data_IF_157603485411
#
_entry.id   IF_157603485411
#
_cell.length_a   1.000
_cell.length_b   1.000
_cell.length_c   1.000
_cell.angle_alpha   90.00
_cell.angle_beta   90.00
_cell.angle_gamma   90.00
#
_symmetry.space_group_name_H-M   'P 1'
#
loop_
_entity.id
_entity.type
_entity.pdbx_description
1 polymer ?
#
# COMPACT_ATOMS: atom_id res chain seq x y z
N UNK A 1 -14.44 -21.60 -26.06
CA UNK A 1 -13.22 -21.81 -25.11
C UNK A 1 -11.95 -22.58 -26.06
N UNK A 2 -12.87 -23.78 -27.10
CA UNK A 2 -11.72 -24.09 -27.66
C UNK A 2 -10.60 -23.50 -28.83
N UNK A 3 -11.75 -22.12 -29.11
CA UNK A 3 -11.22 -21.41 -30.43
C UNK A 3 -9.67 -20.47 -29.60
N UNK A 4 -9.50 -20.30 -28.38
CA UNK A 4 -8.60 -19.69 -27.98
C UNK A 4 -7.34 -20.60 -27.64
N UNK A 5 -7.92 -21.74 -27.32
CA UNK A 5 -6.60 -22.71 -27.01
C UNK A 5 -5.98 -22.96 -28.63
N UNK A 6 -7.11 -22.88 -29.73
CA UNK A 6 -6.21 -22.97 -31.18
C UNK A 6 -5.11 -21.76 -31.38
N UNK A 7 -5.90 -20.85 -31.18
CA UNK A 7 -5.18 -19.68 -31.25
C UNK A 7 -3.74 -19.52 -30.62
N UNK A 8 -4.10 -20.00 -29.46
CA UNK A 8 -3.11 -19.94 -28.26
C UNK A 8 -1.43 -21.09 -28.86
N UNK A 9 -2.48 -22.19 -29.09
CA UNK A 9 -1.09 -23.36 -29.74
C UNK A 9 -0.67 -22.85 -31.14
N UNK A 10 -1.72 -21.95 -31.93
CA UNK A 10 -0.82 -21.69 -33.25
C UNK A 10 0.72 -20.43 -33.19
N UNK A 11 0.63 -19.95 -31.87
CA UNK A 11 1.90 -19.33 -31.32
C UNK A 11 2.58 -19.90 -31.26
N UNK A 12 3.63 -19.00 -32.12
CA UNK A 12 5.36 -19.35 -31.18
C UNK A 12 6.08 -19.50 -29.91
N UNK A 13 6.46 -20.08 -29.67
CA UNK A 13 6.79 -20.59 -27.86
C UNK A 13 6.97 -18.88 -27.61
N UNK A 14 7.53 -17.94 -28.28
CA UNK A 14 7.63 -16.71 -27.19
C UNK A 14 6.69 -15.77 -26.98
N UNK A 15 5.84 -15.88 -28.37
CA UNK A 15 4.36 -15.10 -27.88
C UNK A 15 3.52 -16.01 -26.67
N UNK A 16 3.49 -17.03 -27.05
CA UNK A 16 3.23 -18.13 -25.88
C UNK A 16 3.44 -17.65 -23.66
N UNK A 17 4.63 -17.02 -24.37
CA UNK A 17 5.14 -16.85 -22.92
C UNK A 17 5.01 -15.49 -22.04
N UNK A 18 4.39 -14.68 -23.56
CA UNK A 18 4.71 -13.16 -23.57
C UNK A 18 2.58 -13.30 -23.30
N UNK A 19 1.79 -14.19 -23.70
CA UNK A 19 0.46 -14.08 -23.35
C UNK A 19 0.31 -14.49 -21.83
N UNK A 20 0.72 -15.70 -21.12
CA UNK A 20 1.13 -16.38 -19.72
C UNK A 20 1.34 -14.87 -19.04
N UNK A 21 2.10 -14.44 -19.27
CA UNK A 21 2.60 -13.23 -18.49
C UNK A 21 1.67 -11.95 -18.78
N UNK A 22 0.56 -11.65 -19.39
CA UNK A 22 -0.16 -11.15 -19.44
C UNK A 22 -1.31 -11.66 -18.55
N UNK A 23 -1.30 -12.79 -18.68
CA UNK A 23 -2.67 -13.63 -17.95
C UNK A 23 -2.43 -13.36 -16.42
N UNK A 24 -1.50 -13.34 -16.40
CA UNK A 24 -0.14 -13.34 -14.97
C UNK A 24 -0.66 -11.93 -14.80
N UNK A 25 -0.70 -11.02 -15.41
CA UNK A 25 -0.71 -9.50 -14.64
C UNK A 25 -2.29 -9.31 -14.72
N UNK A 26 -3.02 -9.86 -15.70
CA UNK A 26 -4.30 -9.25 -15.78
C UNK A 26 -5.14 -10.23 -14.15
N UNK A 27 -4.41 -10.99 -13.55
CA UNK A 27 -4.87 -12.09 -12.74
C UNK A 27 -4.47 -11.21 -11.40
N UNK A 28 -3.24 -10.16 -11.52
CA UNK A 28 -2.51 -9.43 -10.29
C UNK A 28 -3.26 -8.11 -10.18
N UNK A 29 -3.94 -7.55 -11.49
CA UNK A 29 -4.94 -6.27 -11.16
C UNK A 29 -6.33 -6.93 -10.78
N UNK A 30 -7.04 -7.99 -10.95
CA UNK A 30 -7.88 -8.11 -10.68
C UNK A 30 -8.62 -8.78 -8.98
N UNK A 31 -7.13 -8.51 -8.49
CA UNK A 31 -6.81 -9.30 -7.09
C UNK A 31 -7.56 -8.12 -6.50
N UNK A 32 -8.57 -7.84 -5.55
CA UNK A 32 -9.28 -7.24 -5.08
C UNK A 32 -8.07 -6.30 -4.29
N UNK A 33 -8.17 -5.18 -4.61
CA UNK A 33 -6.90 -4.13 -3.60
C UNK A 33 -7.40 -4.77 -2.47
N UNK A 34 -6.61 -4.87 -1.44
CA UNK A 34 -6.91 -4.83 0.24
C UNK A 34 -7.77 -2.93 0.10
N UNK A 35 -8.78 -3.10 0.45
CA UNK A 35 -9.30 -1.92 0.77
C UNK A 35 -8.47 -0.86 0.87
N UNK A 36 -8.43 -0.18 0.61
CA UNK A 36 -6.96 0.85 1.49
C UNK A 36 -7.46 0.79 2.55
N UNK A 37 -6.95 0.55 3.58
CA UNK A 37 -7.52 1.07 5.11
C UNK A 37 -7.67 2.23 4.84
N UNK A 38 -9.07 2.89 5.34
CA UNK A 38 -8.81 4.89 5.32
C UNK A 38 -8.09 4.88 6.41
N UNK A 39 -7.10 6.06 6.50
CA UNK A 39 -6.09 6.24 7.15
C UNK A 39 -6.64 6.73 8.15
N UNK A 40 -6.14 5.97 9.00
CA UNK A 40 -6.58 5.77 10.98
C UNK A 40 -5.84 7.10 11.28
N UNK A 41 -6.57 8.09 11.61
CA UNK A 41 -5.87 9.40 12.28
C UNK A 41 -5.99 8.85 14.07
N UNK A 42 -5.48 7.48 14.45
CA UNK A 42 -5.80 7.21 15.41
C UNK A 42 -4.86 8.01 16.55
N UNK A 43 -3.36 8.65 16.10
CA UNK A 43 -2.66 9.56 17.21
C UNK A 43 -3.14 10.51 16.93
N UNK A 44 -4.36 11.43 16.44
CA UNK A 44 -4.53 12.68 16.46
C UNK A 44 -5.56 12.85 18.01
N UNK A 45 -4.94 13.80 18.98
CA UNK A 45 -5.53 14.15 19.82
C UNK A 45 -4.70 13.21 21.00
N UNK A 46 -4.06 12.35 20.76
CA UNK A 46 -3.36 11.46 21.93
C UNK A 46 -2.05 12.24 23.03
N UNK A 47 -2.10 13.47 22.63
CA UNK A 47 -1.50 13.93 24.09
C UNK A 47 -2.78 15.32 24.91
N UNK A 48 -3.98 14.77 24.36
CA UNK A 48 -5.11 15.96 25.00
C UNK A 48 -5.04 16.06 26.39
N UNK A 49 -4.37 14.89 26.92
CA UNK A 49 -4.47 15.13 28.40
C UNK A 49 -3.68 16.02 29.14
N UNK A 50 -2.79 16.37 28.06
CA UNK A 50 -1.33 16.87 28.79
C UNK A 50 -1.58 18.62 28.07
N UNK A 51 -2.86 19.04 27.79
CA UNK A 51 -3.02 20.08 27.67
C UNK A 51 -3.26 21.10 28.27
N UNK A 52 -3.32 20.86 29.43
CA UNK A 52 -3.35 21.81 30.81
C UNK A 52 -2.64 21.78 31.58
N UNK A 53 -1.76 20.38 31.27
CA UNK A 53 -0.17 20.57 32.18
C UNK A 53 1.46 21.63 31.51
N UNK A 54 1.27 21.80 30.13
CA UNK A 54 2.25 21.72 29.59
C UNK A 54 1.78 22.27 28.25
N UNK A 55 2.45 23.87 28.19
CA UNK A 55 2.44 24.63 27.53
C UNK A 55 2.91 24.62 25.48
N UNK A 56 2.99 24.99 24.49
CA UNK A 56 3.66 24.44 23.52
C UNK A 56 5.53 24.53 23.40
N UNK A 57 5.42 25.52 23.82
CA UNK A 57 6.93 26.18 24.35
C UNK A 57 7.76 25.06 25.34
N UNK A 58 6.91 24.44 26.09
CA UNK A 58 7.53 23.72 27.11
C UNK A 58 7.68 22.24 26.26
N UNK A 59 6.59 21.62 25.47
CA UNK A 59 6.83 20.43 24.92
C UNK A 59 7.82 20.41 23.48
N UNK A 60 8.17 21.84 23.41
CA UNK A 60 9.18 21.67 22.19
C UNK A 60 10.91 21.77 23.15
N UNK A 61 10.58 22.57 24.05
CA UNK A 61 12.16 22.24 24.24
C UNK A 61 12.25 20.73 24.90
N UNK A 62 10.84 20.16 26.03
CA UNK A 62 11.49 18.55 25.70
C UNK A 62 11.71 17.91 24.55
N UNK A 63 11.16 17.54 23.39
CA UNK A 63 11.75 16.99 22.20
C UNK A 63 12.87 17.45 22.29
N UNK A 64 13.46 18.65 21.68
CA UNK A 64 14.78 19.21 21.84
C UNK A 64 15.79 18.53 22.27
N UNK A 65 15.59 18.54 24.14
CA UNK A 65 16.65 17.39 24.82
C UNK A 65 16.05 15.97 24.15
N UNK A 66 14.94 14.73 24.07
CA UNK A 66 14.86 14.02 23.81
C UNK A 66 15.91 13.38 22.17
N UNK A 67 15.65 14.37 21.64
CA UNK A 67 16.89 14.41 20.20
C UNK A 67 18.23 14.18 20.47
N UNK A 68 18.64 15.55 21.42
CA UNK A 68 19.75 15.48 22.00
C UNK A 68 20.90 14.19 22.51
N UNK A 69 19.70 13.60 22.97
CA UNK A 69 20.60 12.23 23.71
C UNK A 69 20.24 10.81 22.24
#
# INVERSE_FOLDING_TARGET
>A
MDDIIKKFKSLPPDLQKEVEKYIDFLTELNKPTKKQKKFSLSWAGGLKEYRDQFTSLELQKKALEWWSD
#
